data_IF_474335580791
#
_entry.id   IF_474335580791
#
_cell.length_a   1.000
_cell.length_b   1.000
_cell.length_c   1.000
_cell.angle_alpha   90.00
_cell.angle_beta   90.00
_cell.angle_gamma   90.00
#
_symmetry.space_group_name_H-M   'P 1'
#
loop_
_entity.id
_entity.type
_entity.pdbx_description
1 polymer ?
#
# COMPACT_ATOMS: atom_id res chain seq x y z
N UNK A 1 -5.09 34.75 -1.74
CA UNK A 1 -4.85 33.76 -2.52
C UNK A 1 -5.52 32.76 -3.04
N UNK A 2 -5.90 32.76 -4.38
CA UNK A 2 -6.78 31.65 -4.89
C UNK A 2 -6.45 30.12 -4.37
N UNK A 3 -7.23 29.45 -3.29
CA UNK A 3 -7.12 28.11 -3.02
C UNK A 3 -6.55 27.32 -4.60
N UNK A 4 -5.16 26.76 -4.48
CA UNK A 4 -5.46 25.51 -5.56
C UNK A 4 -6.01 24.23 -4.73
N UNK A 5 -7.31 23.60 -5.38
CA UNK A 5 -7.65 22.75 -5.51
C UNK A 5 -6.96 21.45 -5.04
N UNK A 6 -6.32 21.15 -3.69
CA UNK A 6 -5.70 19.92 -4.14
C UNK A 6 -5.86 18.61 -4.70
N UNK A 7 -5.47 18.27 -5.65
CA UNK A 7 -5.50 17.15 -6.46
C UNK A 7 -4.99 15.60 -5.93
N UNK A 8 -6.06 15.06 -5.84
CA UNK A 8 -6.43 13.58 -5.50
C UNK A 8 -5.64 12.91 -6.63
N UNK A 9 -4.16 12.34 -6.59
CA UNK A 9 -3.85 11.31 -8.10
C UNK A 9 -3.39 9.91 -7.41
N UNK A 10 -4.31 9.36 -8.32
CA UNK A 10 -4.68 7.86 -8.07
C UNK A 10 -3.38 6.97 -8.46
N UNK A 11 -2.48 6.11 -7.90
CA UNK A 11 -1.68 5.43 -8.27
C UNK A 11 -1.62 4.12 -8.08
N UNK A 12 -0.52 3.18 -9.34
CA UNK A 12 -0.81 2.06 -8.81
C UNK A 12 0.73 0.93 -8.72
N UNK A 13 1.25 0.35 -8.55
CA UNK A 13 2.25 -0.66 -8.58
C UNK A 13 2.21 -1.68 -10.07
N UNK A 14 3.15 -1.54 -11.22
CA UNK A 14 3.41 -2.36 -12.42
C UNK A 14 4.76 -2.42 -12.72
N UNK A 15 5.02 -3.70 -13.18
CA UNK A 15 6.40 -3.90 -13.55
C UNK A 15 8.07 -3.19 -12.80
N UNK A 16 7.81 -3.27 -11.44
CA UNK A 16 8.54 -2.57 -10.90
C UNK A 16 8.81 -0.97 -10.83
N UNK A 17 7.20 -0.59 -11.37
CA UNK A 17 7.30 0.84 -11.02
C UNK A 17 5.99 1.46 -10.30
N UNK A 18 6.16 2.72 -9.93
CA UNK A 18 4.52 3.94 -9.90
C UNK A 18 3.87 3.99 -10.88
N UNK A 19 3.05 3.85 -11.13
CA UNK A 19 1.94 3.94 -12.55
C UNK A 19 1.03 5.06 -12.09
N UNK A 20 0.94 5.97 -12.83
CA UNK A 20 -0.31 6.74 -13.15
C UNK A 20 -1.07 6.68 -14.14
N UNK A 21 -1.91 6.40 -14.33
CA UNK A 21 -3.42 6.61 -15.88
C UNK A 21 -3.57 7.89 -16.20
N UNK A 22 -3.48 8.62 -16.88
CA UNK A 22 -4.15 10.04 -17.03
C UNK A 22 -5.82 9.90 -17.59
N UNK A 23 -6.93 10.72 -17.34
CA UNK A 23 -7.84 10.74 -18.03
C UNK A 23 -7.87 10.51 -19.43
N UNK A 24 -6.75 10.97 -20.33
CA UNK A 24 -6.37 10.87 -21.81
C UNK A 24 -6.16 9.19 -22.32
N UNK A 25 -5.83 8.38 -21.45
CA UNK A 25 -5.59 7.13 -21.31
C UNK A 25 -3.70 7.08 -21.36
N UNK A 26 -3.03 7.94 -21.29
CA UNK A 26 -1.62 8.06 -20.87
C UNK A 26 -0.84 7.36 -19.80
N UNK A 27 0.05 6.16 -19.87
CA UNK A 27 0.51 5.76 -19.02
C UNK A 27 1.82 6.49 -18.60
N UNK A 28 1.95 7.14 -17.57
CA UNK A 28 3.02 7.97 -16.24
C UNK A 28 3.59 6.50 -15.56
N UNK A 29 5.13 6.62 -15.81
CA UNK A 29 5.66 5.69 -14.89
C UNK A 29 6.62 6.60 -14.30
N UNK A 30 7.20 6.12 -12.87
CA UNK A 30 8.09 6.30 -11.93
C UNK A 30 9.01 5.48 -11.18
N UNK A 31 10.33 5.68 -10.66
CA UNK A 31 10.65 5.55 -9.95
C UNK A 31 10.94 4.64 -8.68
N UNK A 32 9.56 6.10 -8.13
CA UNK A 32 9.18 6.14 -6.61
C UNK A 32 8.06 7.05 -6.97
N UNK A 33 7.18 7.21 -5.35
CA UNK A 33 6.69 8.46 -5.10
C UNK A 33 6.67 8.51 -3.63
N UNK A 34 6.57 9.64 -3.24
CA UNK A 34 7.34 10.47 -1.67
C UNK A 34 6.44 11.32 -1.45
N UNK A 35 5.88 11.14 0.10
CA UNK A 35 4.76 11.94 0.76
C UNK A 35 4.72 11.62 2.42
N UNK A 36 3.96 12.34 2.94
CA UNK A 36 3.83 12.52 3.98
C UNK A 36 2.65 11.40 4.28
N UNK A 37 2.69 10.22 5.02
CA UNK A 37 1.78 9.52 5.24
C UNK A 37 0.39 9.77 6.46
N UNK A 38 -0.86 9.80 5.43
CA UNK A 38 -1.89 10.75 5.75
C UNK A 38 -2.63 9.14 6.26
N UNK A 39 -3.31 8.33 5.81
CA UNK A 39 -4.04 7.47 6.25
C UNK A 39 -3.61 6.26 5.20
N UNK A 40 -4.03 5.18 5.71
CA UNK A 40 -4.42 3.77 5.14
C UNK A 40 -5.66 3.34 5.53
N UNK A 41 -6.48 2.61 4.59
CA UNK A 41 -7.76 2.29 4.16
C UNK A 41 -7.70 1.44 3.61
N UNK A 42 -8.94 0.52 3.57
CA UNK A 42 -10.20 -0.18 3.02
C UNK A 42 -10.89 0.36 2.46
N UNK A 43 -11.06 0.19 0.69
CA UNK A 43 -12.02 0.25 -0.10
C UNK A 43 -12.74 -1.13 -0.92
N UNK A 44 -13.94 -1.10 -0.73
CA UNK A 44 -14.18 -2.26 -1.94
C UNK A 44 -14.20 -1.64 -3.27
N UNK A 45 -13.22 -2.55 -4.37
CA UNK A 45 -13.61 -1.77 -5.81
C UNK A 45 -14.63 -2.78 -6.82
N UNK A 46 -15.42 -2.28 -7.43
CA UNK A 46 -16.17 -3.13 -8.35
C UNK A 46 -15.46 -3.63 -9.70
N UNK A 47 -14.94 -5.13 -10.10
CA UNK A 47 -14.29 -5.56 -11.08
C UNK A 47 -15.18 -6.75 -11.64
N UNK A 48 -15.88 -6.82 -12.61
CA UNK A 48 -16.38 -7.21 -13.59
C UNK A 48 -17.95 -7.67 -12.78
N UNK A 49 -18.43 -6.69 -11.93
CA UNK A 49 -19.73 -6.94 -11.13
C UNK A 49 -19.29 -7.58 -9.43
N UNK A 50 -18.40 -8.12 -9.01
CA UNK A 50 -17.74 -8.52 -8.11
C UNK A 50 -17.14 -7.84 -6.65
N UNK A 51 -17.48 -7.55 -5.68
CA UNK A 51 -17.05 -6.38 -4.76
C UNK A 51 -15.52 -6.82 -4.28
N UNK A 52 -14.75 -6.69 -5.12
CA UNK A 52 -13.18 -6.78 -4.15
C UNK A 52 -12.39 -5.95 -3.18
N UNK A 53 -12.37 -6.46 -1.92
CA UNK A 53 -11.76 -5.35 -1.22
C UNK A 53 -10.48 -5.03 -1.91
N UNK A 54 -9.85 -3.91 -1.38
CA UNK A 54 -8.89 -2.95 -1.75
C UNK A 54 -7.83 -1.89 -0.66
N UNK A 55 -6.71 -1.96 -0.97
CA UNK A 55 -6.25 -1.33 0.21
C UNK A 55 -5.80 -0.14 -0.44
N UNK A 56 -5.50 0.58 0.66
CA UNK A 56 -5.04 2.35 -0.11
C UNK A 56 -4.67 3.09 1.13
N UNK A 57 -3.11 3.59 0.33
CA UNK A 57 -2.20 4.68 1.07
C UNK A 57 -2.20 5.89 0.76
N UNK A 58 -2.66 7.14 0.91
CA UNK A 58 -2.88 8.46 1.04
C UNK A 58 -1.24 8.98 1.32
N UNK A 59 -0.48 9.63 0.38
CA UNK A 59 0.95 9.92 0.91
C UNK A 59 0.79 11.65 0.31
N UNK A 60 0.55 12.56 0.93
CA UNK A 60 0.76 14.26 0.73
C UNK A 60 2.09 14.65 0.53
N UNK A 61 1.99 15.33 -0.92
CA UNK A 61 3.66 15.50 -0.93
C UNK A 61 3.29 17.33 -0.37
N UNK A 62 4.80 17.12 0.61
CA UNK A 62 5.03 18.62 1.37
C UNK A 62 4.88 19.88 0.62
N UNK A 63 5.65 19.68 -0.45
CA UNK A 63 5.94 20.70 -2.12
C UNK A 63 4.86 21.31 -3.02
N UNK A 64 4.22 20.40 -3.26
CA UNK A 64 2.94 20.78 -4.07
C UNK A 64 1.63 20.74 -3.34
N UNK A 65 1.56 19.92 -2.52
CA UNK A 65 0.30 19.78 -1.56
C UNK A 65 -0.80 18.65 -1.98
N UNK A 66 -0.33 17.94 -3.23
CA UNK A 66 -0.88 17.00 -4.03
C UNK A 66 -0.88 16.01 -3.27
N UNK A 67 -2.32 15.12 -3.22
CA UNK A 67 -2.67 13.99 -2.67
C UNK A 67 -2.16 12.80 -3.58
N UNK A 68 -1.32 11.65 -3.34
CA UNK A 68 -0.65 10.22 -3.95
C UNK A 68 -1.56 9.43 -3.25
N UNK A 69 -2.74 8.43 -3.83
CA UNK A 69 -3.41 7.34 -2.89
C UNK A 69 -2.64 6.16 -4.60
N UNK A 70 -1.63 5.29 -3.59
CA UNK A 70 -1.48 4.17 -3.94
C UNK A 70 -2.63 2.82 -3.71
N UNK A 71 -2.92 2.36 -4.67
CA UNK A 71 -3.94 0.90 -4.58
C UNK A 71 -3.27 -0.12 -4.80
N UNK A 72 -3.64 -1.21 -3.76
CA UNK A 72 -3.53 -2.76 -3.84
C UNK A 72 -4.22 -3.53 -3.48
N UNK A 73 -4.54 -4.44 -4.60
CA UNK A 73 -5.51 -5.60 -4.00
C UNK A 73 -4.93 -6.04 -2.75
N UNK A 74 -5.99 -6.75 -1.84
CA UNK A 74 -5.74 -7.28 -0.54
C UNK A 74 -4.61 -8.63 -0.37
N UNK A 75 -4.79 -8.90 -1.28
CA UNK A 75 -4.29 -10.46 -1.80
C UNK A 75 -2.71 -10.43 -2.25
N UNK A 76 -2.22 -9.01 -2.40
CA UNK A 76 -0.95 -8.80 -3.13
C UNK A 76 0.50 -9.01 -2.42
N UNK A 77 1.00 -9.73 -2.57
CA UNK A 77 2.33 -9.89 -2.21
C UNK A 77 2.76 -8.40 -1.88
N UNK A 78 2.47 -7.45 -2.96
CA UNK A 78 3.28 -6.03 -2.72
C UNK A 78 2.68 -5.26 -1.67
N UNK A 79 1.00 -5.74 -1.20
CA UNK A 79 0.44 -4.75 -0.14
C UNK A 79 1.23 -5.19 0.80
N UNK A 80 1.39 -6.27 1.38
CA UNK A 80 1.81 -7.29 2.38
C UNK A 80 3.54 -6.96 2.99
N UNK A 81 4.36 -7.25 1.65
CA UNK A 81 5.68 -6.33 2.02
C UNK A 81 5.62 -4.93 2.35
N UNK A 82 4.59 -4.19 1.63
CA UNK A 82 4.60 -2.88 1.93
C UNK A 82 4.29 -2.48 3.52
N UNK A 83 3.21 -2.91 4.58
CA UNK A 83 2.83 -2.99 5.42
C UNK A 83 3.86 -3.62 6.35
N UNK A 84 3.99 -4.41 6.22
CA UNK A 84 5.49 -5.31 7.19
C UNK A 84 6.37 -4.27 7.36
N UNK A 85 7.00 -3.82 6.32
CA UNK A 85 7.71 -2.35 6.23
C UNK A 85 8.00 -0.93 7.03
N UNK A 86 6.22 -0.95 6.61
CA UNK A 86 5.96 0.12 7.11
C UNK A 86 5.90 -0.66 8.77
N UNK A 87 5.27 -1.21 9.29
CA UNK A 87 5.03 -1.60 10.62
C UNK A 87 6.42 -1.36 11.78
N UNK A 88 8.08 -1.24 10.80
CA UNK A 88 8.94 -0.55 10.80
C UNK A 88 9.37 0.48 11.78
N UNK A 89 8.22 1.43 10.95
CA UNK A 89 8.63 2.55 10.98
C UNK A 89 8.18 2.94 12.60
N UNK A 90 9.26 4.21 13.20
CA UNK A 90 9.43 4.65 14.29
C UNK A 90 9.20 5.85 14.02
N UNK A 91 9.04 6.50 12.86
CA UNK A 91 8.63 8.31 12.91
C UNK A 91 7.60 8.47 11.71
N UNK A 92 6.31 8.77 11.51
CA UNK A 92 5.70 8.53 10.50
C UNK A 92 5.04 10.64 9.96
N UNK A 93 6.61 11.26 11.14
CA UNK A 93 6.14 12.48 10.68
C UNK A 93 7.40 12.95 9.63
N UNK A 94 8.43 12.29 8.96
CA UNK A 94 8.91 11.90 7.97
C UNK A 94 8.36 11.43 6.67
N UNK A 95 8.75 12.17 5.70
CA UNK A 95 7.96 11.42 4.12
C UNK A 95 8.93 10.09 4.10
N UNK A 96 7.58 9.16 3.45
CA UNK A 96 7.83 7.96 3.40
C UNK A 96 8.28 7.66 1.75
N UNK A 97 9.07 7.12 0.98
CA UNK A 97 9.44 6.85 -0.37
C UNK A 97 8.86 5.54 -0.70
N UNK A 98 8.10 4.91 -1.79
CA UNK A 98 7.68 3.79 -2.13
C UNK A 98 8.27 3.68 -3.55
N UNK A 99 9.78 2.81 -3.31
CA UNK A 99 10.15 2.86 -3.93
C UNK A 99 10.15 1.01 -5.23
N UNK A 100 9.13 1.08 -5.98
CA UNK A 100 8.91 -0.24 -6.48
C UNK A 100 9.80 -1.11 -7.40
N UNK A 101 10.11 -2.01 -7.62
CA UNK A 101 11.46 -2.79 -8.47
C UNK A 101 11.03 -4.50 -8.60
N UNK A 102 11.05 -4.78 -10.16
CA UNK A 102 11.15 -5.75 -10.24
C UNK A 102 12.12 -6.80 -9.76
N UNK A 103 12.06 -8.35 -9.18
CA UNK A 103 12.88 -9.66 -8.98
C UNK A 103 12.01 -10.39 -9.21
N UNK A 104 12.47 -10.66 -10.77
CA UNK A 104 12.25 -12.10 -11.68
C UNK A 104 10.89 -11.45 -12.29
N UNK A 105 9.96 -12.52 -11.73
CA UNK A 105 8.51 -11.93 -12.74
C UNK A 105 7.49 -11.41 -11.49
N UNK A 106 8.09 -10.72 -10.19
CA UNK A 106 7.46 -10.50 -9.26
C UNK A 106 7.40 -8.82 -8.95
N UNK A 107 6.21 -7.49 -8.69
CA UNK A 107 7.19 -6.76 -8.55
C UNK A 107 7.10 -6.34 -6.83
N UNK A 108 8.36 -5.84 -6.37
CA UNK A 108 8.51 -5.79 -4.45
C UNK A 108 8.57 -4.32 -4.51
N UNK A 109 8.32 -4.38 -3.31
CA UNK A 109 9.16 -2.40 -3.04
C UNK A 109 9.82 -2.38 -1.94
N UNK A 110 10.91 -1.23 -2.32
CA UNK A 110 11.46 -1.12 -1.14
C UNK A 110 10.91 0.80 -0.40
N UNK A 111 10.76 0.60 0.58
CA UNK A 111 10.65 1.40 1.74
C UNK A 111 11.77 2.28 2.44
N UNK A 112 11.36 3.42 2.50
CA UNK A 112 12.25 5.02 3.62
C UNK A 112 11.15 5.60 3.92
N UNK A 113 11.67 6.08 5.10
CA UNK A 113 11.64 6.67 6.24
C UNK A 113 12.44 7.73 6.21
N UNK A 114 12.11 8.87 5.57
CA UNK A 114 13.51 9.83 5.40
C UNK A 114 14.89 9.29 4.30
N UNK A 115 16.14 9.05 4.76
CA UNK A 115 17.17 8.28 4.62
C UNK A 115 16.76 6.90 4.89
N UNK A 116 16.51 6.42 5.83
CA UNK A 116 16.47 4.75 6.28
C UNK A 116 15.13 3.92 5.83
N UNK A 117 16.17 2.86 4.80
CA UNK A 117 15.55 2.05 4.64
C UNK A 117 14.63 1.30 5.87
N UNK A 118 13.29 1.18 5.70
CA UNK A 118 12.73 -0.06 6.55
C UNK A 118 12.88 -1.18 6.13
N UNK A 119 12.71 -1.78 6.98
CA UNK A 119 13.17 -3.42 7.18
C UNK A 119 11.37 -4.26 7.46
N UNK A 120 11.27 -5.33 7.33
CA UNK A 120 10.39 -6.14 7.57
C UNK A 120 9.85 -6.38 9.16
N UNK A 121 9.05 -6.08 9.51
CA UNK A 121 9.34 -6.23 11.15
C UNK A 121 8.65 -7.80 11.71
N UNK A 122 8.44 -9.20 10.76
CA UNK A 122 8.15 -10.31 10.95
C UNK A 122 7.95 -10.96 9.64
N UNK A 123 8.34 -11.94 9.67
CA UNK A 123 7.77 -12.88 9.17
C UNK A 123 5.54 -12.95 8.72
N UNK A 124 5.27 -13.33 7.82
CA UNK A 124 4.28 -13.40 7.65
C UNK A 124 3.63 -14.81 8.76
N UNK A 125 2.34 -14.96 9.65
CA UNK A 125 1.75 -16.04 9.84
C UNK A 125 1.58 -17.28 8.66
N UNK A 126 1.66 -18.08 9.18
CA UNK A 126 1.22 -19.45 8.18
C UNK A 126 0.32 -19.64 7.64
N UNK A 127 -0.27 -20.12 6.51
CA UNK A 127 -1.63 -20.34 5.57
C UNK A 127 -1.78 -21.82 6.29
N UNK A 128 -2.80 -21.64 6.77
CA UNK A 128 -3.52 -22.84 7.36
C UNK A 128 -4.37 -24.24 6.42
N UNK A 129 -4.45 -24.94 6.57
CA UNK A 129 -5.16 -25.95 5.89
C UNK A 129 -6.64 -26.09 6.70
N UNK A 130 -7.79 -25.52 6.74
CA UNK A 130 -9.31 -25.62 7.54
C UNK A 130 -10.31 -26.19 6.77
N UNK A 131 -10.75 -27.44 6.76
CA UNK A 131 -12.34 -27.94 6.23
C UNK A 131 -13.31 -27.38 6.17
N UNK A 132 -14.17 -27.28 4.90
CA UNK A 132 -14.99 -26.42 5.05
C UNK A 132 -16.23 -27.30 4.53
N UNK A 133 -16.88 -28.04 4.37
CA UNK A 133 -18.63 -28.26 4.18
C UNK A 133 -17.42 -29.87 3.51
N UNK A 134 -16.78 -30.49 3.69
CA UNK A 134 -15.92 -31.45 3.70
C UNK A 134 -14.83 -31.37 2.52
N UNK A 135 -14.49 -30.30 2.45
CA UNK A 135 -13.16 -29.82 1.62
C UNK A 135 -11.85 -29.19 2.48
N UNK A 136 -10.97 -29.36 2.09
CA UNK A 136 -9.56 -28.63 2.33
C UNK A 136 -9.46 -27.64 1.80
N UNK A 137 -9.31 -26.41 2.13
CA UNK A 137 -9.34 -25.13 1.53
C UNK A 137 -7.99 -24.38 2.74
N UNK A 138 -7.12 -23.98 1.99
CA UNK A 138 -6.12 -22.67 2.07
C UNK A 138 -6.91 -21.73 2.67
N UNK A 139 -6.80 -21.42 4.39
CA UNK A 139 -7.04 -20.29 5.72
C UNK A 139 -5.91 -19.20 4.98
N UNK A 140 -5.90 -18.04 4.79
CA UNK A 140 -5.44 -16.86 4.98
C UNK A 140 -5.47 -15.63 5.78
N UNK A 141 -7.05 -16.12 6.49
CA UNK A 141 -6.90 -14.96 7.69
C UNK A 141 -6.40 -14.56 8.90
N UNK A 142 -5.64 -15.61 9.20
CA UNK A 142 -5.04 -15.15 10.34
C UNK A 142 -3.75 -13.88 9.71
N UNK A 143 -3.31 -14.03 8.54
CA UNK A 143 -2.25 -13.63 7.94
C UNK A 143 -3.15 -11.85 8.02
N UNK A 144 -4.18 -11.84 7.37
CA UNK A 144 -5.33 -10.35 7.03
C UNK A 144 -5.24 -9.86 8.13
N UNK A 145 -5.68 -10.44 9.61
CA UNK A 145 -5.75 -10.01 10.73
C UNK A 145 -4.64 -9.69 11.15
N UNK A 146 -3.61 -10.07 11.01
CA UNK A 146 -1.77 -9.91 11.62
C UNK A 146 -1.64 -8.11 10.59
N UNK A 147 -1.88 -8.21 9.51
CA UNK A 147 -1.52 -6.87 8.36
C UNK A 147 -2.90 -5.84 8.64
N UNK A 148 -3.98 -6.09 9.13
CA UNK A 148 -4.86 -5.54 9.51
C UNK A 148 -5.01 -4.81 10.91
N UNK A 149 -4.02 -5.39 11.85
CA UNK A 149 -3.70 -4.92 13.26
C UNK A 149 -2.19 -4.23 13.24
N UNK A 150 -1.05 -4.40 11.55
CA UNK A 150 -0.33 -3.30 12.00
C UNK A 150 -0.82 -1.98 11.39
N UNK A 151 -1.82 -1.93 10.05
CA UNK A 151 -2.08 -0.83 9.54
C UNK A 151 -2.99 -0.08 10.87
N UNK A 152 -3.71 -0.75 11.65
CA UNK A 152 -4.84 0.05 12.69
C UNK A 152 -3.94 1.00 13.49
N UNK A 153 -2.12 -0.18 14.32
CA UNK A 153 -1.41 0.38 14.62
C UNK A 153 -0.59 1.70 13.93
N UNK A 154 -0.46 1.64 13.44
CA UNK A 154 -0.04 3.01 12.19
C UNK A 154 -0.81 3.98 12.13
N UNK A 155 -2.45 3.67 11.50
CA UNK A 155 -3.30 4.78 11.74
C UNK A 155 -3.46 5.65 12.93
N UNK A 156 -3.30 4.84 13.84
CA UNK A 156 -3.46 5.90 15.08
C UNK A 156 -2.45 6.40 16.03
N UNK A 157 -1.10 5.93 15.11
CA UNK A 157 -0.01 6.77 15.28
C UNK A 157 -0.12 7.92 14.52
N UNK A 158 -0.48 8.19 13.25
CA UNK A 158 -0.33 9.35 12.36
C UNK A 158 -1.61 10.22 12.81
N UNK A 159 -2.88 9.54 13.73
CA UNK A 159 -3.60 10.09 13.90
C UNK A 159 -4.17 11.09 15.07
N UNK A 160 -2.82 10.47 15.92
CA UNK A 160 -2.47 10.83 17.46
C UNK A 160 -1.40 12.28 16.72
#
# INVERSE_FOLDING_TARGET
MLGQREKKIYLNVSEGKVVRRTEGGKVERYDFVEGLLERIYQRDREFRGEKVPYWYLDLRDSKTGDLYSLGFGASSGVWRSLILSLGSCTNFLLPLRISPYRKGDFDRVSVYSGEDKLEWVSDLPPVEEIEVGGRRIKSVEKREEFISGIVDRINRTIGA
#
